data_IF_698800193307
#
_entry.id   IF_698800193307
#
_cell.length_a   1.000
_cell.length_b   1.000
_cell.length_c   1.000
_cell.angle_alpha   90.00
_cell.angle_beta   90.00
_cell.angle_gamma   90.00
#
_symmetry.space_group_name_H-M   'P 1'
#
loop_
_entity.id
_entity.type
_entity.pdbx_description
1 polymer ?
#
# COMPACT_ATOMS: atom_id res chain seq x y z
N UNK A 1 -23.84 -18.54 -35.56
CA UNK A 1 -25.37 -17.20 -36.24
C UNK A 1 -25.30 -16.44 -35.80
N UNK A 2 -25.67 -15.60 -36.34
CA UNK A 2 -25.95 -14.07 -36.39
C UNK A 2 -26.32 -13.45 -35.41
N UNK A 3 -27.57 -14.65 -35.00
CA UNK A 3 -28.21 -14.84 -33.09
C UNK A 3 -27.29 -14.82 -32.19
N UNK A 4 -25.84 -15.53 -31.95
CA UNK A 4 -25.20 -15.32 -30.68
C UNK A 4 -24.27 -14.68 -30.85
N UNK A 5 -24.02 -13.93 -32.06
CA UNK A 5 -23.80 -12.36 -32.17
C UNK A 5 -24.42 -11.41 -31.06
N UNK A 6 -25.80 -11.50 -31.61
CA UNK A 6 -26.72 -10.34 -30.59
C UNK A 6 -26.81 -11.20 -29.82
N UNK A 7 -26.54 -11.93 -28.70
CA UNK A 7 -26.33 -12.41 -27.41
C UNK A 7 -25.23 -12.23 -26.91
N UNK A 8 -23.96 -12.15 -27.47
CA UNK A 8 -22.64 -11.24 -27.10
C UNK A 8 -23.27 -10.00 -26.85
N UNK A 9 -23.64 -9.25 -27.43
CA UNK A 9 -23.92 -7.46 -27.05
C UNK A 9 -24.74 -7.36 -26.13
N UNK A 10 -25.27 -8.33 -26.20
CA UNK A 10 -26.70 -7.91 -24.62
C UNK A 10 -25.91 -8.51 -23.71
N UNK A 11 -25.31 -9.30 -23.30
CA UNK A 11 -24.02 -9.58 -22.50
C UNK A 11 -23.52 -8.47 -21.85
N UNK A 12 -23.22 -7.84 -22.79
CA UNK A 12 -22.46 -6.34 -22.77
C UNK A 12 -22.86 -5.43 -21.63
N UNK A 13 -23.06 -5.72 -20.72
CA UNK A 13 -23.84 -4.87 -19.34
C UNK A 13 -23.22 -2.87 -19.49
N UNK A 14 -23.93 -2.21 -19.36
CA UNK A 14 -23.25 -1.31 -19.99
C UNK A 14 -22.43 -0.77 -18.60
N UNK A 15 -20.90 -0.34 -19.11
CA UNK A 15 -19.79 -0.11 -17.88
C UNK A 15 -20.63 0.28 -16.66
N UNK A 16 -21.44 1.28 -17.11
CA UNK A 16 -22.06 2.11 -16.39
C UNK A 16 -23.00 1.78 -14.99
N UNK A 17 -23.50 0.41 -15.35
CA UNK A 17 -24.33 -0.27 -14.29
C UNK A 17 -23.08 -0.77 -13.09
N UNK A 18 -21.85 -0.51 -13.23
CA UNK A 18 -20.85 -1.26 -12.55
C UNK A 18 -20.32 -0.22 -11.83
N UNK A 19 -20.07 1.08 -12.34
CA UNK A 19 -19.60 2.32 -11.85
C UNK A 19 -20.38 2.61 -10.49
N UNK A 20 -21.45 2.98 -10.06
CA UNK A 20 -22.19 2.81 -9.17
C UNK A 20 -21.76 1.72 -7.59
N UNK A 21 -21.64 0.14 -7.95
CA UNK A 21 -21.07 -0.30 -7.11
C UNK A 21 -19.78 -0.18 -6.98
N UNK A 22 -18.59 -0.10 -7.57
CA UNK A 22 -16.90 0.16 -7.46
C UNK A 22 -17.16 1.69 -6.75
N UNK A 23 -17.88 2.37 -6.64
CA UNK A 23 -17.85 4.13 -6.31
C UNK A 23 -17.97 3.57 -4.91
N UNK A 24 -19.31 2.83 -4.58
CA UNK A 24 -19.32 2.88 -3.13
C UNK A 24 -18.47 2.17 -2.24
N UNK A 25 -18.00 1.03 -3.01
CA UNK A 25 -16.70 0.27 -2.50
C UNK A 25 -15.52 0.88 -2.35
N UNK A 26 -15.23 1.99 -2.84
CA UNK A 26 -14.32 2.75 -3.38
C UNK A 26 -14.27 3.82 -2.01
N UNK A 27 -15.85 4.36 -1.79
CA UNK A 27 -15.91 5.37 -0.64
C UNK A 27 -16.03 4.67 0.73
N UNK A 28 -16.07 3.70 0.67
CA UNK A 28 -16.40 2.54 2.23
C UNK A 28 -15.22 1.93 2.51
N UNK A 29 -14.18 2.01 1.28
CA UNK A 29 -12.87 1.68 1.41
C UNK A 29 -11.89 2.91 2.27
N UNK A 30 -12.39 3.79 2.00
CA UNK A 30 -12.18 5.11 2.50
C UNK A 30 -12.26 5.41 4.01
N UNK A 31 -13.54 5.13 3.89
CA UNK A 31 -14.25 5.53 4.98
C UNK A 31 -13.30 4.44 6.31
N UNK A 32 -13.16 3.15 6.06
CA UNK A 32 -12.86 1.95 6.64
C UNK A 32 -11.19 2.41 7.35
N UNK A 33 -9.95 3.47 6.26
CA UNK A 33 -9.39 3.92 6.41
C UNK A 33 -9.04 4.69 7.55
N UNK A 34 -9.88 5.78 7.76
CA UNK A 34 -10.33 6.68 8.51
C UNK A 34 -10.95 6.42 9.59
N UNK A 35 -11.30 4.93 9.93
CA UNK A 35 -11.13 4.09 11.00
C UNK A 35 -10.44 3.22 11.51
N UNK A 36 -9.47 3.10 11.02
CA UNK A 36 -7.84 2.25 10.95
C UNK A 36 -6.92 3.69 11.40
N UNK A 37 -7.10 4.45 11.02
CA UNK A 37 -6.11 5.47 11.73
C UNK A 37 -6.50 5.97 12.91
N UNK A 38 -7.68 5.81 13.27
CA UNK A 38 -8.16 6.37 14.43
C UNK A 38 -7.69 4.88 15.74
N UNK A 39 -7.40 4.05 15.46
CA UNK A 39 -6.95 2.84 16.21
C UNK A 39 -6.14 2.72 17.01
N UNK A 40 -5.48 2.07 18.40
CA UNK A 40 -4.64 2.13 18.82
C UNK A 40 -3.49 1.69 18.02
N UNK A 41 -3.35 0.59 17.52
CA UNK A 41 -2.56 -0.11 16.30
C UNK A 41 -1.49 1.34 15.77
N UNK A 42 -2.78 1.90 14.71
CA UNK A 42 -2.61 2.88 14.13
C UNK A 42 -1.09 3.68 14.91
N UNK A 43 -1.89 4.28 15.75
CA UNK A 43 -1.18 5.58 16.90
C UNK A 43 -0.16 4.61 17.58
N UNK A 44 0.01 3.16 18.13
CA UNK A 44 1.34 2.28 17.98
C UNK A 44 2.51 2.27 16.81
N UNK A 45 2.15 2.17 15.65
CA UNK A 45 3.11 1.94 14.63
C UNK A 45 3.17 3.52 14.42
N UNK A 46 2.31 4.45 14.61
CA UNK A 46 3.28 6.08 14.38
C UNK A 46 4.51 6.54 15.20
N UNK A 47 3.88 5.65 16.51
CA UNK A 47 5.47 6.16 17.58
C UNK A 47 6.00 5.15 17.14
N UNK A 48 6.15 4.15 16.99
CA UNK A 48 7.49 2.83 16.13
C UNK A 48 8.19 3.93 15.03
N UNK A 49 7.28 4.22 14.22
CA UNK A 49 8.58 5.03 12.88
C UNK A 49 8.94 5.78 13.65
N UNK A 50 8.18 6.98 14.68
CA UNK A 50 9.42 7.83 14.97
C UNK A 50 10.48 8.13 15.67
N UNK A 51 10.21 6.61 16.79
CA UNK A 51 11.53 6.70 17.40
C UNK A 51 12.48 5.61 17.04
N UNK A 52 12.16 4.75 16.24
CA UNK A 52 12.74 4.08 15.58
C UNK A 52 14.01 4.71 15.01
N UNK A 53 15.58 3.75 14.99
CA UNK A 53 16.54 4.34 14.29
C UNK A 53 16.87 4.81 13.22
N UNK A 54 16.08 4.18 12.30
CA UNK A 54 16.14 3.92 10.69
C UNK A 54 15.04 2.91 10.34
N UNK A 55 14.37 3.24 9.75
CA UNK A 55 13.73 3.03 8.69
C UNK A 55 13.58 2.50 7.46
N UNK A 56 12.88 1.21 7.50
CA UNK A 56 13.36 0.46 5.98
C UNK A 56 12.03 0.09 5.44
N UNK A 57 11.82 0.54 4.24
CA UNK A 57 10.56 0.27 3.42
C UNK A 57 10.49 -0.92 2.57
N UNK A 58 10.01 -1.74 2.62
CA UNK A 58 9.88 -3.45 1.38
C UNK A 58 8.79 -3.37 1.09
N UNK A 59 9.03 -2.89 -0.45
CA UNK A 59 8.21 -3.28 -1.53
C UNK A 59 8.09 -4.77 -1.87
N UNK A 60 7.06 -5.45 -1.96
CA UNK A 60 6.70 -6.44 -3.07
C UNK A 60 6.32 -6.31 -4.44
N UNK A 61 6.61 -6.81 -5.16
CA UNK A 61 6.09 -6.66 -6.54
C UNK A 61 4.49 -5.89 -7.04
N UNK A 62 3.61 -6.50 -6.11
CA UNK A 62 2.19 -5.22 -6.02
C UNK A 62 1.94 -4.67 -5.41
N UNK A 63 2.75 -4.24 -4.85
CA UNK A 63 2.63 -2.96 -3.63
C UNK A 63 3.68 -1.85 -3.72
N UNK A 64 4.84 -2.55 -4.58
CA UNK A 64 5.78 -1.18 -4.99
C UNK A 64 5.48 0.18 -5.18
N UNK A 65 4.43 0.57 -6.40
CA UNK A 65 4.46 2.06 -6.19
C UNK A 65 3.31 2.57 -5.03
N UNK A 66 3.13 1.66 -3.51
CA UNK A 66 2.26 2.57 -2.69
C UNK A 66 3.32 2.43 -1.77
N UNK A 67 4.23 1.43 -1.76
CA UNK A 67 5.27 1.91 -0.75
C UNK A 67 6.59 2.39 -1.45
N UNK A 68 6.67 2.75 -2.67
CA UNK A 68 7.62 4.02 -2.82
C UNK A 68 6.93 5.60 -2.27
N UNK A 69 5.48 5.28 -3.23
CA UNK A 69 4.67 6.46 -2.17
C UNK A 69 4.86 6.83 -0.75
N UNK A 70 4.83 5.81 0.18
CA UNK A 70 4.79 6.09 1.48
C UNK A 70 6.37 6.59 2.08
N UNK A 71 7.53 5.47 1.24
CA UNK A 71 8.92 6.03 1.71
C UNK A 71 9.20 7.93 1.11
N UNK A 72 8.81 7.91 0.51
CA UNK A 72 8.72 9.59 -0.03
C UNK A 72 7.95 10.59 0.90
N UNK A 73 7.17 9.63 1.11
CA UNK A 73 6.69 11.35 2.29
C UNK A 73 7.31 10.91 3.39
N UNK A 74 7.64 9.39 3.90
CA UNK A 74 8.43 9.39 5.35
C UNK A 74 9.82 9.66 5.34
N UNK A 75 10.45 9.84 4.13
CA UNK A 75 11.88 10.41 4.02
C UNK A 75 11.77 11.99 3.93
N UNK A 76 10.91 12.94 3.58
CA UNK A 76 10.64 14.24 4.07
C UNK A 76 10.17 14.59 5.15
N UNK A 77 10.01 13.34 6.24
CA UNK A 77 9.60 13.96 7.43
C UNK A 77 10.10 13.21 8.74
N UNK A 78 11.65 12.00 8.20
CA UNK A 78 12.21 11.67 9.51
C UNK A 78 13.79 11.21 8.39
N UNK A 79 14.78 11.64 8.74
CA UNK A 79 16.01 11.76 8.07
C UNK A 79 16.14 9.95 8.39
N UNK A 80 17.18 9.04 7.64
CA UNK A 80 17.79 7.62 7.69
C UNK A 80 16.48 6.73 7.49
N UNK A 81 15.72 6.92 6.46
CA UNK A 81 14.54 6.65 5.42
C UNK A 81 15.36 5.71 4.62
N UNK A 82 14.79 4.57 3.92
CA UNK A 82 15.76 3.38 2.57
C UNK A 82 14.63 2.67 2.55
N UNK A 83 14.46 2.83 1.42
CA UNK A 83 13.96 1.42 0.19
C UNK A 83 14.45 0.81 -0.40
N UNK A 84 13.82 -0.59 -0.10
CA UNK A 84 14.41 -2.01 -0.71
C UNK A 84 13.41 -2.76 -1.46
N UNK A 85 13.77 -2.91 -2.67
CA UNK A 85 12.45 -4.00 -3.52
C UNK A 85 12.57 -5.12 -3.08
N UNK A 86 12.07 -5.87 -2.73
CA UNK A 86 11.97 -7.22 -2.29
C UNK A 86 12.84 -8.24 -3.23
N UNK A 87 12.85 -8.13 -4.77
CA UNK A 87 13.45 -9.25 -5.48
C UNK A 87 14.73 -8.87 -5.46
N UNK A 88 15.45 -7.73 -5.32
CA UNK A 88 16.94 -7.16 -5.44
C UNK A 88 17.80 -8.02 -4.83
N UNK A 89 17.24 -8.78 -2.89
CA UNK A 89 18.36 -8.70 -2.21
C UNK A 89 18.92 -7.98 -1.19
N UNK A 90 18.83 -6.16 -1.72
CA UNK A 90 19.66 -5.32 -0.76
C UNK A 90 18.21 -5.47 0.14
N UNK A 91 17.31 -5.86 0.65
CA UNK A 91 16.43 -5.99 1.83
C UNK A 91 17.37 -6.44 3.07
N UNK A 92 18.35 -7.82 2.69
CA UNK A 92 19.61 -8.17 3.69
C UNK A 92 20.30 -7.19 4.59
N UNK A 93 20.55 -5.92 3.69
CA UNK A 93 21.08 -4.73 4.16
C UNK A 93 20.33 -4.07 5.60
N UNK A 94 19.13 -3.97 5.25
CA UNK A 94 18.25 -3.77 5.87
C UNK A 94 18.06 -4.56 7.35
N UNK A 95 18.34 -6.14 7.45
CA UNK A 95 18.44 -6.50 8.32
C UNK A 95 19.91 -6.37 9.21
N UNK A 96 21.04 -5.92 8.23
CA UNK A 96 22.44 -5.99 8.88
C UNK A 96 23.12 -4.62 9.15
N UNK A 97 21.70 -3.55 9.61
CA UNK A 97 22.14 -2.12 9.65
C UNK A 97 22.86 -1.63 10.59
N UNK A 98 23.11 -2.67 11.30
CA UNK A 98 23.93 -2.08 12.44
C UNK A 98 23.05 -1.10 13.52
N UNK A 99 21.90 -0.64 13.33
CA UNK A 99 21.22 -0.12 14.33
C UNK A 99 20.67 -1.04 15.23
N UNK A 100 20.48 0.00 16.68
CA UNK A 100 20.02 -1.04 17.85
C UNK A 100 18.73 -0.91 17.50
N UNK A 101 17.94 -0.18 16.95
CA UNK A 101 16.23 -0.31 17.05
C UNK A 101 15.79 -0.10 15.87
N UNK A 102 15.93 -0.99 14.38
CA UNK A 102 15.92 -0.22 12.80
C UNK A 102 13.84 -0.93 13.26
N UNK A 103 13.17 -0.35 12.72
CA UNK A 103 11.84 -0.57 12.42
C UNK A 103 11.90 -0.70 10.53
N UNK A 104 10.64 -2.05 10.62
CA UNK A 104 10.58 -2.66 8.72
C UNK A 104 9.07 -2.58 8.36
N UNK A 105 8.81 -1.38 7.48
CA UNK A 105 7.56 -1.66 6.57
C UNK A 105 7.63 -2.45 5.93
N UNK A 106 6.64 -3.57 5.97
CA UNK A 106 6.38 -4.62 4.87
C UNK A 106 5.27 -3.87 4.09
N UNK A 107 4.66 -4.65 2.66
CA UNK A 107 4.08 -4.27 1.84
C UNK A 107 3.38 -5.25 1.34
#
# INVERSE_FOLDING_TARGET
GINARLDSWKQQQPLSGRLQPSLSLEVDAIAHVYQLAQSETFRQVVQQLTHADAVFVLGIQSTRGIANAFFSHLEYLRPRVSYSEGLSGSWVESLNSGFANPYIVLT
#
